data_IF_018938226646
#
_entry.id   IF_018938226646
#
_cell.length_a   1.000
_cell.length_b   1.000
_cell.length_c   1.000
_cell.angle_alpha   90.00
_cell.angle_beta   90.00
_cell.angle_gamma   90.00
#
_symmetry.space_group_name_H-M   'P 1'
#
loop_
_entity.id
_entity.type
_entity.pdbx_description
1 polymer ?
#
# COMPACT_ATOMS: atom_id res chain seq x y z
N UNK A 1 16.64 0.81 8.50
CA UNK A 1 16.07 -0.75 8.69
C UNK A 1 14.69 -0.47 8.99
N UNK A 2 13.60 -0.90 7.95
CA UNK A 2 12.05 -0.76 8.76
C UNK A 2 12.03 -2.27 9.72
N UNK A 3 11.45 -1.41 10.49
CA UNK A 3 10.96 -2.68 12.21
C UNK A 3 10.02 -3.64 11.43
N UNK A 4 10.25 -4.54 11.91
CA UNK A 4 9.63 -5.66 11.38
C UNK A 4 8.13 -5.70 11.11
N UNK A 5 7.40 -6.17 9.85
CA UNK A 5 6.05 -5.95 9.27
C UNK A 5 5.97 -4.90 8.46
N UNK A 6 4.63 -4.68 7.97
CA UNK A 6 4.20 -3.61 6.81
C UNK A 6 3.83 -2.46 7.80
N UNK A 7 4.95 -1.20 7.31
CA UNK A 7 4.26 -0.05 8.39
C UNK A 7 3.06 0.54 7.69
N UNK A 8 2.25 1.26 9.07
CA UNK A 8 0.78 1.42 8.51
C UNK A 8 0.90 2.58 7.68
N UNK A 9 0.30 2.91 6.60
CA UNK A 9 0.33 3.86 5.59
C UNK A 9 0.28 5.28 5.87
N UNK A 10 -0.61 5.57 7.21
CA UNK A 10 -1.05 6.59 7.97
C UNK A 10 -0.02 7.10 8.56
N UNK A 11 1.18 6.07 8.94
CA UNK A 11 2.27 6.69 9.58
C UNK A 11 3.07 7.30 8.97
N UNK A 12 3.49 5.74 7.63
CA UNK A 12 4.30 6.15 6.60
C UNK A 12 4.43 7.58 5.58
N UNK A 13 2.98 7.94 5.41
CA UNK A 13 3.00 9.41 4.81
C UNK A 13 3.36 10.99 5.65
N UNK A 14 3.82 10.36 6.75
CA UNK A 14 4.28 11.55 7.67
C UNK A 14 5.70 11.60 8.02
N UNK A 15 6.42 10.37 7.20
CA UNK A 15 7.92 10.44 7.66
C UNK A 15 8.39 11.88 6.43
N UNK A 16 9.51 12.50 7.09
CA UNK A 16 10.15 13.62 6.54
C UNK A 16 11.59 13.20 6.63
N UNK A 17 12.47 13.78 5.71
CA UNK A 17 13.68 13.79 5.42
C UNK A 17 14.61 14.58 6.53
N UNK A 18 15.47 15.17 6.33
CA UNK A 18 16.00 16.07 7.53
C UNK A 18 15.94 17.45 6.64
N UNK A 19 16.04 17.99 5.77
CA UNK A 19 15.35 19.19 5.16
C UNK A 19 14.12 19.19 5.22
N UNK A 20 13.00 18.87 5.77
CA UNK A 20 11.84 18.74 6.04
C UNK A 20 10.86 18.51 5.14
N UNK A 21 11.20 17.47 4.06
CA UNK A 21 10.67 17.36 2.55
C UNK A 21 10.27 15.83 3.06
N UNK A 22 8.63 15.19 2.07
CA UNK A 22 8.34 14.21 2.12
C UNK A 22 9.83 12.74 1.68
N UNK A 23 9.65 12.13 2.56
CA UNK A 23 10.26 10.89 2.81
C UNK A 23 10.43 9.84 1.68
N UNK A 24 9.16 9.60 1.15
CA UNK A 24 9.20 8.96 -0.14
C UNK A 24 9.20 9.84 -1.32
N UNK A 25 9.24 9.07 -2.43
CA UNK A 25 9.83 9.70 -3.72
C UNK A 25 8.67 9.94 -4.46
N UNK A 26 7.96 9.65 -4.15
CA UNK A 26 6.42 9.76 -5.30
C UNK A 26 5.58 10.61 -4.49
N UNK A 27 5.29 10.91 -3.23
CA UNK A 27 5.01 11.78 -2.34
C UNK A 27 5.83 13.14 -2.43
N UNK A 28 7.08 12.95 -2.76
CA UNK A 28 8.14 14.41 -2.72
C UNK A 28 8.11 14.88 -3.99
N UNK A 29 7.89 14.22 -5.30
CA UNK A 29 7.35 14.89 -6.71
C UNK A 29 6.51 15.34 -6.54
N UNK A 30 5.18 14.86 -6.24
CA UNK A 30 4.02 15.45 -6.25
C UNK A 30 3.98 16.76 -5.27
N UNK A 31 4.54 16.48 -4.00
CA UNK A 31 4.87 17.82 -3.00
C UNK A 31 5.75 19.36 -3.81
N UNK A 32 6.78 19.05 -4.31
CA UNK A 32 7.12 20.05 -5.37
C UNK A 32 6.67 20.89 -6.18
N UNK A 33 5.17 19.88 -7.00
CA UNK A 33 4.21 20.78 -7.29
C UNK A 33 3.45 21.39 -6.82
N UNK A 34 3.96 21.76 -5.64
CA UNK A 34 2.53 21.98 -5.21
C UNK A 34 1.72 21.52 -3.75
N UNK A 35 1.41 20.20 -4.64
CA UNK A 35 0.90 19.02 -4.33
C UNK A 35 0.38 19.14 -2.35
N UNK A 36 -0.89 19.28 -1.89
CA UNK A 36 -0.89 18.64 -0.67
C UNK A 36 -1.38 17.34 -0.55
N UNK A 37 -1.41 16.52 1.12
CA UNK A 37 -1.86 15.39 0.90
C UNK A 37 -3.02 15.76 2.01
N UNK A 38 -4.14 14.93 1.19
CA UNK A 38 -5.54 15.12 1.70
C UNK A 38 -5.82 14.27 2.27
N UNK A 39 -5.87 12.89 2.03
CA UNK A 39 -5.93 11.84 2.97
C UNK A 39 -5.33 10.44 2.61
N UNK A 40 -5.33 9.50 3.44
CA UNK A 40 -4.65 7.97 3.57
C UNK A 40 -6.00 7.53 2.90
N UNK A 41 -6.13 6.52 1.53
CA UNK A 41 -7.58 5.98 1.33
C UNK A 41 -7.33 4.35 1.68
N UNK A 42 -7.20 3.80 2.62
CA UNK A 42 -7.31 2.35 3.46
C UNK A 42 -7.55 1.40 2.38
N UNK A 43 -8.57 1.29 1.45
CA UNK A 43 -9.01 0.52 0.53
C UNK A 43 -9.62 0.74 -0.99
N UNK A 44 -7.87 1.34 -1.68
CA UNK A 44 -7.92 1.65 -2.70
C UNK A 44 -7.99 0.83 -3.90
N UNK A 45 -7.43 -0.12 -4.05
CA UNK A 45 -7.37 -1.17 -4.36
C UNK A 45 -7.66 -2.96 -3.70
N UNK A 46 -8.64 -4.10 -4.08
CA UNK A 46 -8.58 -5.00 -3.31
C UNK A 46 -8.72 -6.24 -4.80
N UNK A 47 -7.61 -6.98 -4.68
CA UNK A 47 -7.47 -7.94 -5.29
C UNK A 47 -8.05 -9.45 -4.57
N UNK A 48 -8.45 -10.34 -5.47
CA UNK A 48 -9.12 -11.84 -4.80
C UNK A 48 -8.83 -12.76 -5.37
N UNK A 49 -9.06 -13.85 -5.23
CA UNK A 49 -8.69 -15.32 -5.87
C UNK A 49 -8.53 -16.29 -5.03
N UNK A 50 -8.43 -17.62 -5.39
CA UNK A 50 -8.39 -18.90 -4.65
C UNK A 50 -7.30 -18.90 -4.45
N UNK A 51 -6.60 -19.81 -3.45
CA UNK A 51 -5.45 -20.18 -2.86
C UNK A 51 -4.86 -20.54 -4.31
N UNK A 52 -4.57 -21.26 -4.89
CA UNK A 52 -3.85 -21.70 -5.64
C UNK A 52 -3.61 -20.87 -6.92
N UNK A 53 -4.08 -19.90 -7.56
CA UNK A 53 -4.06 -18.57 -8.13
C UNK A 53 -2.94 -17.96 -7.14
N UNK A 54 -3.24 -17.47 -5.71
CA UNK A 54 -2.37 -16.29 -5.04
C UNK A 54 -0.93 -17.42 -4.97
N UNK A 55 -0.80 -19.17 -4.51
CA UNK A 55 0.52 -19.78 -4.87
C UNK A 55 1.15 -19.45 -6.37
N UNK A 56 0.14 -19.68 -7.04
CA UNK A 56 0.94 -19.00 -8.47
C UNK A 56 1.17 -17.86 -8.94
N UNK A 57 0.59 -16.48 -8.14
CA UNK A 57 1.06 -15.14 -8.73
C UNK A 57 2.31 -14.67 -7.53
N UNK A 58 2.50 -15.66 -6.48
CA UNK A 58 3.56 -15.47 -5.16
C UNK A 58 4.42 -16.11 -5.49
N UNK A 59 4.47 -17.49 -6.28
CA UNK A 59 5.52 -18.50 -5.80
C UNK A 59 5.56 -19.05 -4.16
N UNK A 60 4.47 -18.71 -3.69
CA UNK A 60 4.67 -19.03 -2.29
C UNK A 60 3.31 -20.06 -2.02
N UNK A 61 4.26 -20.66 -0.75
CA UNK A 61 2.84 -21.86 -0.19
C UNK A 61 2.32 -21.33 0.79
N UNK A 62 0.81 -21.52 0.94
CA UNK A 62 -0.17 -21.00 2.09
C UNK A 62 -1.10 -22.18 2.36
N UNK A 63 -0.57 -23.06 3.57
CA UNK A 63 -0.61 -24.08 3.77
C UNK A 63 -1.90 -23.87 4.89
N UNK A 64 -1.94 -22.75 5.51
CA UNK A 64 -3.17 -22.31 6.50
C UNK A 64 -3.76 -21.32 6.05
N UNK A 65 -5.04 -20.94 6.85
CA UNK A 65 -5.40 -19.43 6.90
C UNK A 65 -4.87 -18.76 7.86
N UNK A 66 -4.95 -17.87 7.61
CA UNK A 66 -4.08 -16.83 7.72
C UNK A 66 -3.40 -15.17 7.05
N UNK A 67 -2.90 -14.87 7.72
CA UNK A 67 -2.00 -13.34 6.89
C UNK A 67 -0.62 -13.81 6.72
N UNK A 68 -0.47 -13.33 5.49
CA UNK A 68 0.76 -14.05 4.68
C UNK A 68 1.74 -12.08 4.11
N UNK A 69 2.65 -12.03 4.63
CA UNK A 69 3.86 -11.62 3.72
C UNK A 69 3.87 -11.73 2.90
N UNK A 70 3.89 -11.30 1.71
CA UNK A 70 3.93 -11.63 0.20
C UNK A 70 4.79 -10.52 -0.24
N UNK A 71 5.98 -10.55 -0.48
CA UNK A 71 7.57 -9.76 -0.86
C UNK A 71 6.44 -8.93 -2.20
N UNK A 72 6.79 -7.28 -1.64
CA UNK A 72 6.22 -6.35 -2.62
C UNK A 72 4.86 -5.71 -2.30
N UNK A 73 4.49 -6.58 -1.72
CA UNK A 73 3.01 -5.93 -1.04
C UNK A 73 2.76 -5.00 0.03
N UNK A 74 1.98 -4.39 0.08
CA UNK A 74 2.03 -3.23 1.30
C UNK A 74 1.58 -3.52 2.51
N UNK A 75 0.09 -4.75 1.95
CA UNK A 75 -0.21 -5.23 3.53
C UNK A 75 -0.20 -6.87 3.13
N UNK A 76 0.00 -7.36 4.85
CA UNK A 76 -0.55 -8.76 4.32
C UNK A 76 -1.46 -9.24 3.44
N UNK A 77 -0.89 -10.18 2.59
CA UNK A 77 -2.52 -11.28 2.09
C UNK A 77 -3.18 -12.20 3.36
N UNK A 78 -4.46 -11.73 3.27
CA UNK A 78 -5.24 -12.67 3.88
C UNK A 78 -5.69 -13.86 2.96
N UNK A 79 -5.09 -15.09 3.69
CA UNK A 79 -5.85 -16.89 3.11
C UNK A 79 -6.92 -17.21 3.96
N UNK A 80 -7.94 -17.89 3.32
CA UNK A 80 -8.91 -18.58 4.10
C UNK A 80 -9.20 -19.62 3.21
N UNK A 81 -8.46 -21.11 3.84
CA UNK A 81 -8.20 -22.27 3.85
C UNK A 81 -10.22 -22.59 3.10
N UNK A 82 -10.93 -22.73 4.33
CA UNK A 82 -12.27 -23.05 4.30
C UNK A 82 -13.02 -22.71 2.93
N UNK A 83 -13.05 -21.56 2.78
CA UNK A 83 -13.51 -20.78 1.67
C UNK A 83 -13.22 -20.81 0.30
N UNK A 84 -11.26 -21.11 0.22
CA UNK A 84 -10.61 -21.50 -0.93
C UNK A 84 -10.00 -19.87 -1.49
N UNK A 85 -10.09 -19.02 -0.89
CA UNK A 85 -9.80 -17.74 -1.18
C UNK A 85 -9.01 -16.87 -0.19
N UNK A 86 -7.84 -16.47 -1.29
CA UNK A 86 -6.89 -15.45 -0.90
C UNK A 86 -7.70 -13.79 -1.45
N UNK A 87 -7.38 -12.59 -0.35
CA UNK A 87 -7.96 -11.51 -0.36
C UNK A 87 -6.44 -10.67 -0.39
N UNK A 88 -6.26 -9.70 -1.03
CA UNK A 88 -5.30 -8.30 -0.81
C UNK A 88 -6.18 -7.09 -0.46
N UNK A 89 -5.66 -6.17 0.13
CA UNK A 89 -6.34 -4.94 0.02
C UNK A 89 -5.34 -3.92 0.27
N UNK A 90 -5.42 -2.76 -0.90
CA UNK A 90 -4.33 -1.89 -0.66
C UNK A 90 -4.50 -0.85 -0.01
N UNK A 91 -3.51 0.02 0.43
CA UNK A 91 -3.75 1.38 0.85
C UNK A 91 -3.23 2.05 -0.23
N UNK A 92 -3.65 3.48 -0.13
CA UNK A 92 -3.41 4.42 -1.25
C UNK A 92 -3.39 6.22 -0.65
N UNK A 93 -3.07 6.56 -1.19
CA UNK A 93 -2.72 8.45 -0.60
C UNK A 93 -2.79 8.91 -2.08
N UNK A 94 -4.15 10.11 -1.29
CA UNK A 94 -4.67 11.07 -2.27
C UNK A 94 -4.01 12.50 -1.63
N UNK A 95 -3.29 13.26 -2.96
CA UNK A 95 -3.00 14.06 -2.88
C UNK A 95 -3.71 15.21 -4.45
N UNK A 96 -3.75 16.45 -3.45
CA UNK A 96 -4.64 17.29 -3.73
C UNK A 96 -3.72 18.58 -4.77
N UNK A 97 -3.48 18.20 -5.95
CA UNK A 97 -2.77 19.70 -6.65
C UNK A 97 -3.87 20.96 -7.11
N UNK A 98 -2.69 22.18 -6.66
CA UNK A 98 -3.27 23.72 -7.13
C UNK A 98 -3.49 23.53 -8.82
N UNK A 99 -4.87 23.66 -9.23
CA UNK A 99 -5.01 23.89 -10.55
C UNK A 99 -5.51 25.17 -11.13
N UNK A 100 -4.92 25.94 -11.97
CA UNK A 100 -4.73 26.87 -12.76
C UNK A 100 -5.69 26.96 -13.68
N UNK A 101 -6.66 27.86 -13.41
CA UNK A 101 -7.00 28.01 -14.64
C UNK A 101 -6.11 28.88 -15.55
N UNK A 102 -6.29 28.58 -17.11
CA UNK A 102 -5.59 29.08 -18.02
C UNK A 102 -6.83 30.44 -18.35
N UNK A 103 -6.94 31.66 -18.29
CA UNK A 103 -7.58 32.56 -19.02
C UNK A 103 -7.13 32.84 -19.97
#
# INVERSE_FOLDING_TARGET
MRPNGPTPMRRYVRWRREDGVPFDPWLRVHWHLGAKLLRVAPRSMAVTGTVAEWEEWTTMTFPESGRYIVPGALTPVTIDRRRNRGRYVEPNVWMRHPVTRET
#
